data_IF_964692486561
#
_entry.id   IF_964692486561
#
_cell.length_a   1.000
_cell.length_b   1.000
_cell.length_c   1.000
_cell.angle_alpha   90.00
_cell.angle_beta   90.00
_cell.angle_gamma   90.00
#
_symmetry.space_group_name_H-M   'P 1'
#
loop_
_entity.id
_entity.type
_entity.pdbx_description
1 polymer ?
#
# COMPACT_ATOMS: atom_id res chain seq x y z
N UNK A 1 32.04 -10.52 -58.18
CA UNK A 1 30.50 -10.18 -57.87
C UNK A 1 29.49 -11.38 -57.93
N UNK A 2 28.56 -10.86 -57.00
CA UNK A 2 28.02 -10.43 -55.89
C UNK A 2 28.35 -11.77 -54.55
N UNK A 3 28.00 -10.40 -53.38
CA UNK A 3 27.83 -10.87 -51.91
C UNK A 3 26.89 -10.93 -51.31
N UNK A 4 26.66 -11.78 -50.81
CA UNK A 4 25.11 -12.32 -50.31
C UNK A 4 25.31 -11.52 -49.03
N UNK A 5 23.99 -10.44 -49.31
CA UNK A 5 23.51 -9.59 -48.13
C UNK A 5 22.58 -10.38 -47.62
N UNK A 6 22.61 -10.60 -46.04
CA UNK A 6 21.85 -11.74 -45.18
C UNK A 6 20.93 -10.29 -44.75
N UNK A 7 20.02 -10.05 -44.69
CA UNK A 7 19.27 -8.71 -44.12
C UNK A 7 18.81 -9.65 -42.77
N UNK A 8 19.45 -8.91 -41.57
CA UNK A 8 19.24 -9.24 -40.50
C UNK A 8 17.37 -8.87 -40.14
N UNK A 9 16.76 -9.86 -39.84
CA UNK A 9 15.81 -9.04 -39.79
C UNK A 9 15.61 -8.66 -38.20
N UNK A 10 15.35 -7.18 -37.78
CA UNK A 10 15.06 -6.78 -36.76
C UNK A 10 13.63 -7.65 -36.11
N UNK A 11 13.88 -8.01 -34.95
CA UNK A 11 12.96 -8.79 -34.11
C UNK A 11 11.96 -7.48 -33.32
N UNK A 12 11.05 -7.17 -33.80
CA UNK A 12 9.94 -6.19 -33.54
C UNK A 12 10.09 -6.80 -31.65
N UNK A 13 10.28 -5.89 -31.60
CA UNK A 13 9.81 -6.02 -29.61
C UNK A 13 8.78 -5.64 -29.91
N UNK A 14 7.74 -6.74 -29.32
CA UNK A 14 6.63 -6.78 -28.44
C UNK A 14 6.26 -5.80 -27.47
N UNK A 15 5.66 -4.81 -28.35
CA UNK A 15 5.21 -3.33 -27.19
C UNK A 15 4.65 -3.99 -25.66
N UNK A 16 4.85 -3.64 -24.45
CA UNK A 16 4.59 -4.07 -23.07
C UNK A 16 3.00 -3.37 -23.61
N UNK A 17 2.25 -4.76 -22.74
CA UNK A 17 0.49 -4.43 -22.84
C UNK A 17 0.09 -3.10 -22.08
N UNK A 18 0.84 -2.89 -21.03
CA UNK A 18 0.69 -1.48 -19.91
C UNK A 18 1.04 -0.17 -21.24
N UNK A 19 2.20 0.05 -21.82
CA UNK A 19 2.83 1.05 -22.45
C UNK A 19 1.35 1.44 -23.49
N UNK A 20 1.30 0.20 -24.22
CA UNK A 20 -0.19 0.75 -25.41
C UNK A 20 -0.89 0.92 -24.55
N UNK A 21 -1.83 0.39 -23.38
CA UNK A 21 -2.92 1.19 -22.55
C UNK A 21 -2.57 2.15 -22.56
N UNK A 22 -1.29 2.92 -21.82
CA UNK A 22 -0.76 4.10 -21.47
C UNK A 22 -0.86 5.16 -22.81
N UNK A 23 -0.80 4.51 -23.82
CA UNK A 23 -0.16 5.65 -25.09
C UNK A 23 -1.86 5.99 -25.73
N UNK A 24 -3.04 4.71 -25.10
CA UNK A 24 -4.08 5.44 -25.71
C UNK A 24 -5.02 5.95 -25.11
N UNK A 25 -4.81 6.28 -24.05
CA UNK A 25 -5.15 7.14 -22.94
C UNK A 25 -5.25 8.56 -23.54
N UNK A 26 -6.47 9.72 -23.71
CA UNK A 26 -6.31 10.60 -23.94
C UNK A 26 -5.78 11.83 -22.55
N UNK A 27 -4.76 12.53 -22.95
CA UNK A 27 -3.98 13.58 -22.53
C UNK A 27 -5.32 14.64 -21.02
N UNK A 28 -4.42 14.12 -19.71
CA UNK A 28 -5.45 15.12 -18.79
C UNK A 28 -5.89 13.39 -18.42
N UNK A 29 -6.10 12.15 -18.82
CA UNK A 29 -6.75 10.74 -18.29
C UNK A 29 -6.30 11.03 -16.62
N UNK A 30 -7.05 10.66 -15.94
CA UNK A 30 -6.62 10.27 -14.35
C UNK A 30 -6.09 8.30 -14.77
N UNK A 31 -6.98 7.67 -15.50
CA UNK A 31 -6.42 6.29 -15.91
C UNK A 31 -4.68 6.46 -16.25
N UNK A 32 -4.02 5.17 -15.38
CA UNK A 32 -2.56 4.91 -15.57
C UNK A 32 -1.94 5.44 -15.19
N UNK A 33 -2.27 6.56 -14.58
CA UNK A 33 -1.20 7.50 -13.79
C UNK A 33 -0.51 6.85 -12.50
N UNK A 34 -1.05 6.40 -11.54
CA UNK A 34 -0.64 5.70 -10.40
C UNK A 34 -0.74 4.49 -10.25
N UNK A 35 -1.19 3.68 -10.82
CA UNK A 35 -1.77 2.01 -10.96
C UNK A 35 -1.80 1.80 -12.69
N UNK A 36 -0.60 0.95 -13.28
CA UNK A 36 -1.13 0.71 -14.76
C UNK A 36 -2.03 -0.46 -14.54
N UNK A 37 -2.31 -0.94 -16.21
CA UNK A 37 -3.14 -2.18 -16.33
C UNK A 37 -2.56 -3.35 -15.06
N UNK A 38 -1.69 -4.10 -15.12
CA UNK A 38 -0.41 -5.11 -14.53
C UNK A 38 -1.40 -4.93 -13.40
N UNK A 39 -0.36 -3.92 -12.64
CA UNK A 39 -0.83 -3.55 -11.13
C UNK A 39 -2.20 -3.76 -10.93
N UNK A 40 -3.48 -3.05 -11.97
CA UNK A 40 -4.67 -3.19 -10.96
C UNK A 40 -5.08 -4.66 -11.41
N UNK A 41 -5.02 -5.20 -11.93
CA UNK A 41 -5.25 -6.92 -12.05
C UNK A 41 -4.31 -7.36 -11.55
N UNK A 42 -3.21 -7.54 -10.56
CA UNK A 42 -2.36 -7.81 -9.83
C UNK A 42 -2.99 -7.53 -8.20
N UNK A 43 -3.29 -6.33 -8.40
CA UNK A 43 -3.92 -6.13 -6.72
C UNK A 43 -5.90 -6.34 -6.68
N UNK A 44 -6.32 -6.77 -8.12
CA UNK A 44 -7.65 -7.66 -8.23
C UNK A 44 -7.68 -8.97 -7.88
N UNK A 45 -6.80 -9.43 -8.10
CA UNK A 45 -6.37 -11.00 -7.86
C UNK A 45 -5.74 -11.40 -6.29
N UNK A 46 -5.74 -10.72 -5.60
CA UNK A 46 -5.18 -10.83 -4.17
C UNK A 46 -6.42 -11.38 -3.36
N UNK A 47 -6.15 -12.44 -2.50
CA UNK A 47 -7.24 -13.26 -1.96
C UNK A 47 -7.53 -12.61 -0.74
N UNK A 48 -6.51 -12.03 -0.08
CA UNK A 48 -6.76 -11.71 1.32
C UNK A 48 -6.39 -10.00 1.52
N UNK A 49 -6.77 -9.10 2.30
CA UNK A 49 -6.43 -7.74 2.76
C UNK A 49 -5.45 -7.81 2.84
N UNK A 50 -4.47 -8.32 3.66
CA UNK A 50 -2.79 -8.43 3.73
C UNK A 50 -2.41 -8.33 2.30
N UNK A 51 -2.78 -9.20 1.79
CA UNK A 51 -1.94 -9.51 0.16
C UNK A 51 -2.12 -8.43 -0.73
N UNK A 52 -3.34 -7.65 -0.50
CA UNK A 52 -3.54 -6.37 -1.14
C UNK A 52 -2.52 -5.36 -0.53
N UNK A 53 -2.26 -5.31 0.65
CA UNK A 53 -2.05 -4.11 1.55
C UNK A 53 -0.20 -4.59 1.12
N UNK A 54 0.20 -5.53 1.21
CA UNK A 54 1.79 -5.73 0.85
C UNK A 54 1.98 -5.38 -0.43
N UNK A 55 0.93 -5.76 -1.20
CA UNK A 55 1.35 -5.24 -3.10
C UNK A 55 1.16 -3.88 -3.11
N UNK A 56 0.02 -3.39 -2.40
CA UNK A 56 -0.17 -1.90 -2.88
C UNK A 56 0.84 -1.06 -1.89
N UNK A 57 1.61 -1.19 -0.94
CA UNK A 57 2.49 -0.60 -0.03
C UNK A 57 3.89 -0.72 -1.35
N UNK A 58 4.20 -1.48 -1.75
CA UNK A 58 5.42 -2.00 -2.43
C UNK A 58 4.98 -1.26 -3.88
N UNK A 59 4.02 -1.09 -4.58
CA UNK A 59 3.56 -0.30 -5.71
C UNK A 59 3.86 1.27 -5.43
N UNK A 60 3.51 1.45 -4.06
CA UNK A 60 3.08 3.33 -3.76
C UNK A 60 4.47 3.59 -3.30
N UNK A 61 5.50 2.60 -3.31
CA UNK A 61 6.94 2.70 -2.47
C UNK A 61 6.80 3.43 -1.10
N UNK A 62 5.39 3.10 -0.18
CA UNK A 62 5.59 3.09 1.13
C UNK A 62 6.22 2.24 1.98
N UNK A 63 7.59 2.25 1.70
CA UNK A 63 8.70 1.48 2.59
C UNK A 63 8.22 1.46 4.20
N UNK A 64 8.04 2.78 4.86
CA UNK A 64 8.48 2.96 6.45
C UNK A 64 6.90 2.90 6.64
N UNK A 65 5.99 2.38 6.07
CA UNK A 65 4.30 2.07 6.48
C UNK A 65 4.69 1.68 8.02
N UNK A 66 5.14 0.59 8.45
CA UNK A 66 5.19 0.20 9.96
C UNK A 66 5.57 0.74 11.41
N UNK A 67 6.22 1.87 10.63
CA UNK A 67 7.05 3.33 11.62
C UNK A 67 6.38 4.30 11.44
N UNK A 68 6.33 4.97 10.40
CA UNK A 68 5.72 6.39 10.26
C UNK A 68 4.08 6.24 9.90
N UNK A 69 3.34 6.73 11.17
CA UNK A 69 1.98 6.74 10.47
C UNK A 69 1.73 7.60 9.80
N UNK A 70 2.21 8.80 8.81
CA UNK A 70 1.57 8.90 7.73
C UNK A 70 1.83 7.93 6.50
N UNK A 71 3.06 7.35 6.17
CA UNK A 71 2.48 6.19 5.38
C UNK A 71 1.50 5.35 5.50
N UNK A 72 1.61 4.68 6.88
CA UNK A 72 0.36 3.89 7.20
C UNK A 72 -0.88 3.94 7.27
N UNK A 73 -1.20 5.43 7.30
CA UNK A 73 -2.69 6.12 6.75
C UNK A 73 -3.12 6.29 5.63
N UNK A 74 -1.47 6.37 4.72
CA UNK A 74 -1.65 6.70 3.53
C UNK A 74 -2.48 4.87 2.96
N UNK A 75 -1.59 4.28 3.16
CA UNK A 75 -1.51 2.76 2.62
C UNK A 75 -3.07 2.42 3.33
N UNK A 76 -3.50 2.33 4.23
CA UNK A 76 -5.09 2.05 4.63
C UNK A 76 -5.87 2.78 4.11
N UNK A 77 -5.93 4.52 3.21
CA UNK A 77 -6.56 4.80 2.83
C UNK A 77 -6.51 4.02 1.49
N UNK A 78 -5.75 3.82 0.83
CA UNK A 78 -5.42 3.20 -0.76
C UNK A 78 -6.14 1.35 -0.44
N UNK A 79 -5.80 1.03 0.27
CA UNK A 79 -6.34 -0.40 0.48
C UNK A 79 -7.62 -0.72 1.03
N UNK A 80 -8.39 0.24 1.84
CA UNK A 80 -9.87 0.21 2.02
C UNK A 80 -10.61 0.87 0.73
N UNK A 81 -9.83 2.04 0.06
CA UNK A 81 -10.70 2.70 -0.96
C UNK A 81 -10.97 1.59 -2.45
N UNK A 82 -9.51 0.60 -2.28
CA UNK A 82 -9.69 0.27 -3.52
C UNK A 82 -10.41 -0.87 -3.74
N UNK A 83 -10.67 -1.65 -1.75
CA UNK A 83 -11.67 -2.54 -2.07
C UNK A 83 -12.83 -2.27 -2.07
N UNK A 84 -13.11 -0.95 -1.59
CA UNK A 84 -14.82 -0.60 -2.12
C UNK A 84 -15.05 -0.47 -3.88
N UNK A 85 -14.12 0.53 -4.38
CA UNK A 85 -14.45 0.28 -5.86
C UNK A 85 -14.69 -0.94 -6.32
N UNK A 86 -13.72 -2.14 -5.97
CA UNK A 86 -14.11 -3.37 -6.41
C UNK A 86 -15.48 -3.59 -6.45
N UNK A 87 -15.73 -3.94 -4.95
CA UNK A 87 -17.49 -4.22 -4.53
C UNK A 87 -18.68 -3.05 -5.62
N UNK A 88 -17.84 -2.00 -5.49
CA UNK A 88 -19.03 -1.36 -6.96
C UNK A 88 -18.63 -1.85 -8.04
N UNK A 89 -18.44 -2.68 -8.33
CA UNK A 89 -18.00 -3.09 -9.57
C UNK A 89 -17.21 -2.41 -10.90
N UNK A 90 -16.49 -1.57 -10.40
CA UNK A 90 -15.20 -0.51 -11.30
C UNK A 90 -14.30 -1.51 -12.03
N UNK A 91 -13.97 -1.19 -13.42
CA UNK A 91 -13.90 -1.52 -14.23
C UNK A 91 -11.84 -1.41 -13.89
N UNK A 92 -10.46 -2.16 -14.67
CA UNK A 92 -9.43 -1.53 -14.44
C UNK A 92 -9.12 -0.49 -14.57
N UNK A 93 -9.97 0.34 -15.51
CA UNK A 93 -9.17 1.57 -15.47
C UNK A 93 -10.30 2.98 -15.00
N UNK A 94 -11.51 2.34 -14.59
CA UNK A 94 -12.04 3.00 -13.58
C UNK A 94 -11.34 3.03 -11.61
N UNK A 95 -11.03 1.82 -11.67
CA UNK A 95 -10.09 1.79 -10.58
C UNK A 95 -9.03 2.47 -10.54
N UNK A 96 -8.18 2.01 -11.50
CA UNK A 96 -6.71 3.43 -11.64
C UNK A 96 -7.19 4.52 -11.87
N UNK A 97 -8.18 5.35 -12.68
CA UNK A 97 -8.44 6.28 -12.70
C UNK A 97 -8.90 6.73 -10.95
N UNK A 98 -9.74 6.49 -10.18
CA UNK A 98 -10.04 6.25 -8.99
C UNK A 98 -9.30 6.49 -7.55
N UNK A 99 -8.01 5.36 -7.85
CA UNK A 99 -6.74 5.63 -7.13
C UNK A 99 -6.19 6.78 -7.34
N UNK A 100 -5.74 7.66 -8.75
CA UNK A 100 -5.76 8.73 -8.88
C UNK A 100 -5.99 9.67 -8.27
N UNK A 101 -7.16 10.09 -8.15
CA UNK A 101 -8.29 11.02 -7.77
C UNK A 101 -8.04 10.94 -6.08
N UNK A 102 -7.97 10.08 -5.50
CA UNK A 102 -7.84 9.56 -4.39
C UNK A 102 -6.64 10.38 -3.87
N UNK A 103 -5.36 9.82 -4.53
CA UNK A 103 -3.84 10.57 -4.71
C UNK A 103 -3.87 11.95 -4.76
N UNK A 104 -4.29 12.48 -5.53
CA UNK A 104 -4.43 14.04 -5.52
C UNK A 104 -4.91 14.86 -4.44
N UNK A 105 -6.69 13.92 -4.06
CA UNK A 105 -6.89 14.60 -2.93
C UNK A 105 -6.17 14.32 -1.93
N UNK A 106 -5.28 13.87 -1.34
CA UNK A 106 -4.57 13.40 -0.22
C UNK A 106 -3.27 14.19 -0.42
N UNK A 107 -2.75 14.43 -1.75
CA UNK A 107 -1.78 15.41 -2.08
C UNK A 107 -2.34 17.00 -1.48
N UNK A 108 -3.33 17.16 -2.16
CA UNK A 108 -3.82 18.54 -2.24
C UNK A 108 -3.82 18.76 -0.42
N UNK A 109 -3.98 17.80 0.53
CA UNK A 109 -4.36 18.28 2.25
C UNK A 109 -2.74 18.28 2.20
N UNK A 110 -1.62 17.21 1.94
CA UNK A 110 -0.16 17.50 1.92
C UNK A 110 0.32 19.04 1.63
N UNK A 111 -0.45 19.53 0.81
CA UNK A 111 0.15 20.87 0.26
C UNK A 111 -0.65 22.39 1.28
N UNK A 112 -1.23 21.59 2.14
CA UNK A 112 -1.95 23.18 2.95
C UNK A 112 -3.42 23.03 2.04
N UNK A 113 -3.98 22.69 1.18
CA UNK A 113 -5.09 22.76 0.95
C UNK A 113 -6.06 23.14 1.61
N UNK A 114 -7.63 23.84 1.57
CA UNK A 114 -8.23 24.12 2.65
C UNK A 114 -9.51 23.10 1.96
N UNK A 115 -10.39 22.49 2.92
CA UNK A 115 -11.54 21.80 2.88
C UNK A 115 -11.86 21.92 1.54
N UNK A 116 -12.99 23.14 1.53
CA UNK A 116 -13.61 23.72 0.64
C UNK A 116 -12.81 23.44 -1.07
N UNK A 117 -11.44 24.18 -0.78
CA UNK A 117 -11.02 24.24 -2.42
C UNK A 117 -10.66 22.83 -2.90
N UNK A 118 -10.48 21.88 -2.09
CA UNK A 118 -10.11 20.81 -2.25
C UNK A 118 -11.38 19.53 -3.19
N UNK A 119 -12.43 20.12 -2.17
CA UNK A 119 -13.86 19.54 -2.57
C UNK A 119 -14.05 20.22 -3.90
N UNK A 120 -13.72 21.57 -3.92
CA UNK A 120 -14.24 22.09 -5.42
C UNK A 120 -13.53 21.58 -6.49
N UNK A 121 -11.92 21.34 -6.15
CA UNK A 121 -11.55 20.45 -7.28
C UNK A 121 -11.70 19.07 -7.85
N UNK A 122 -12.13 18.11 -6.58
CA UNK A 122 -13.38 16.84 -6.88
C UNK A 122 -14.03 17.32 -8.02
N UNK A 123 -15.38 18.35 -7.85
CA UNK A 123 -16.26 18.66 -8.23
C UNK A 123 -15.99 19.43 -9.90
N UNK A 124 -14.75 19.94 -9.90
CA UNK A 124 -13.94 19.76 -11.72
C UNK A 124 -13.31 18.90 -12.25
N UNK A 125 -12.87 18.09 -11.64
CA UNK A 125 -12.30 16.29 -11.73
C UNK A 125 -13.65 15.80 -12.41
N UNK A 126 -14.92 15.93 -12.42
CA UNK A 126 -16.35 15.30 -12.53
C UNK A 126 -17.06 16.16 -13.90
N UNK A 127 -16.54 17.44 -13.88
CA UNK A 127 -17.25 18.29 -14.73
C UNK A 127 -17.52 18.08 -16.36
N UNK A 128 -18.55 17.66 -16.28
CA UNK A 128 -18.68 17.00 -18.12
C UNK A 128 -18.61 15.37 -17.75
N UNK A 129 -18.54 14.87 -16.58
CA UNK A 129 -19.10 13.57 -16.33
C UNK A 129 -20.76 13.43 -16.75
N UNK A 130 -21.12 12.71 -18.24
CA UNK A 130 -22.57 12.36 -18.19
C UNK A 130 -23.03 13.55 -19.35
N UNK A 131 -22.09 14.34 -19.81
CA UNK A 131 -22.05 15.24 -21.31
C UNK A 131 -21.55 14.27 -22.99
N UNK A 132 -22.53 14.40 -23.54
CA UNK A 132 -22.17 13.63 -24.77
C UNK A 132 -21.33 14.05 -25.86
N UNK A 133 -20.76 15.43 -25.62
CA UNK A 133 -19.94 16.42 -25.93
C UNK A 133 -18.65 15.23 -26.53
N UNK A 134 -17.79 15.10 -27.65
CA UNK A 134 -16.88 14.43 -27.74
C UNK A 134 -16.04 15.22 -27.93
N UNK A 135 -15.72 16.68 -27.92
CA UNK A 135 -15.16 17.34 -27.89
C UNK A 135 -14.21 17.89 -26.44
N UNK A 136 -14.60 17.29 -25.23
CA UNK A 136 -14.33 17.69 -23.99
C UNK A 136 -12.90 17.17 -23.57
N UNK A 137 -12.01 17.50 -24.13
CA UNK A 137 -10.42 17.35 -24.24
C UNK A 137 -10.34 17.99 -22.92
N UNK A 138 -9.11 16.96 -21.65
CA UNK A 138 -9.15 16.86 -20.82
C UNK A 138 -10.27 17.44 -19.49
N UNK A 139 -11.34 16.28 -19.82
CA UNK A 139 -12.03 15.35 -18.62
C UNK A 139 -11.51 14.34 -17.82
N UNK A 140 -10.70 14.65 -16.96
CA UNK A 140 -9.42 13.71 -16.10
C UNK A 140 -10.35 12.00 -15.89
N UNK A 141 -11.76 12.24 -15.11
CA UNK A 141 -12.36 10.79 -15.42
C UNK A 141 -13.75 10.72 -16.27
N UNK A 142 -13.21 11.24 -17.00
CA UNK A 142 -14.27 11.30 -18.94
C UNK A 142 -14.82 9.56 -18.71
N UNK A 143 -14.53 8.62 -18.34
CA UNK A 143 -14.77 7.15 -18.62
C UNK A 143 -15.92 7.00 -17.67
N UNK A 144 -16.71 7.72 -16.21
CA UNK A 144 -17.00 7.57 -15.29
C UNK A 144 -18.48 7.87 -15.84
N UNK A 145 -19.50 7.05 -15.40
CA UNK A 145 -21.27 7.39 -15.42
C UNK A 145 -21.39 8.51 -14.54
N UNK A 146 -22.35 9.13 -14.80
CA UNK A 146 -23.12 9.68 -13.67
C UNK A 146 -22.97 9.09 -11.86
N UNK A 147 -23.57 7.93 -12.67
CA UNK A 147 -24.16 7.36 -11.05
C UNK A 147 -22.68 7.11 -10.57
N UNK A 148 -21.75 6.11 -11.05
CA UNK A 148 -20.34 5.68 -10.27
C UNK A 148 -19.75 7.37 -9.84
N UNK A 149 -19.81 8.70 -10.49
CA UNK A 149 -19.75 9.84 -9.83
C UNK A 149 -20.08 10.12 -8.56
N UNK A 150 -21.61 10.11 -8.46
CA UNK A 150 -22.44 10.56 -6.70
C UNK A 150 -22.00 9.08 -5.99
N UNK A 151 -21.45 8.01 -6.55
CA UNK A 151 -20.86 7.26 -5.68
C UNK A 151 -19.54 7.55 -4.85
N UNK A 152 -19.15 7.97 -5.55
CA UNK A 152 -17.48 8.25 -5.27
C UNK A 152 -17.68 9.87 -4.85
N UNK A 153 -18.49 10.78 -5.19
CA UNK A 153 -18.43 12.15 -4.02
C UNK A 153 -19.02 11.22 -2.63
N UNK A 154 -20.32 10.77 -2.59
CA UNK A 154 -20.90 9.87 -1.78
C UNK A 154 -19.58 9.55 -0.67
N UNK A 155 -18.68 8.67 -1.25
CA UNK A 155 -18.00 7.98 -0.65
C UNK A 155 -16.63 8.89 -0.22
N UNK A 156 -15.91 9.64 -0.84
CA UNK A 156 -15.15 10.94 -0.31
C UNK A 156 -15.83 12.15 0.48
N UNK A 157 -17.31 11.96 0.36
CA UNK A 157 -17.61 12.80 1.40
C UNK A 157 -17.27 12.30 2.80
N UNK A 158 -18.16 10.71 2.96
CA UNK A 158 -17.94 10.23 4.34
C UNK A 158 -16.79 9.50 4.99
N UNK A 159 -15.57 9.55 4.21
CA UNK A 159 -14.31 9.21 4.23
C UNK A 159 -13.13 9.87 4.70
N UNK A 160 -12.96 10.91 3.83
CA UNK A 160 -12.04 11.45 3.53
C UNK A 160 -12.49 13.04 3.80
N UNK A 161 -13.50 13.64 3.32
CA UNK A 161 -13.72 15.32 3.67
C UNK A 161 -14.64 15.21 5.00
N UNK A 162 -15.34 14.30 5.20
CA UNK A 162 -15.39 14.25 6.95
C UNK A 162 -14.51 14.10 7.76
N UNK A 163 -13.36 13.11 7.77
CA UNK A 163 -12.12 13.12 8.70
C UNK A 163 -11.22 14.48 8.27
N UNK A 164 -11.57 15.19 7.47
CA UNK A 164 -9.83 16.14 7.08
C UNK A 164 -9.19 17.16 7.65
N UNK A 165 -10.11 17.36 8.58
CA UNK A 165 -9.57 18.13 9.83
C UNK A 165 -8.50 17.04 10.74
N UNK A 166 -8.70 15.36 10.66
CA UNK A 166 -7.57 14.39 11.27
C UNK A 166 -6.64 14.48 10.44
N UNK A 167 -6.76 14.11 8.86
CA UNK A 167 -5.73 14.01 7.58
C UNK A 167 -4.53 15.74 7.97
N UNK A 168 -5.39 16.73 8.51
CA UNK A 168 -4.59 17.72 8.29
C UNK A 168 -3.57 17.86 9.51
N UNK A 169 -4.03 17.57 11.13
CA UNK A 169 -3.18 17.14 11.97
C UNK A 169 -2.08 16.11 11.59
N UNK A 170 -2.78 14.89 11.15
CA UNK A 170 -1.40 13.66 11.14
C UNK A 170 -0.36 14.40 9.79
N UNK A 171 -0.59 15.12 9.14
CA UNK A 171 0.72 15.85 8.32
C UNK A 171 1.54 17.19 8.64
N UNK A 172 0.29 17.95 9.80
CA UNK A 172 1.54 19.65 9.92
C UNK A 172 1.59 19.29 11.53
N UNK A 173 0.71 18.47 12.34
CA UNK A 173 0.96 18.56 14.22
C UNK A 173 2.67 17.67 13.83
N UNK A 174 3.09 18.20 14.70
CA UNK A 174 4.58 17.21 15.60
C UNK A 174 3.79 16.51 16.46
N UNK A 175 3.69 15.51 16.17
CA UNK A 175 3.64 14.29 17.29
C UNK A 175 4.44 14.35 18.18
N UNK A 176 3.66 14.31 19.32
CA UNK A 176 5.10 13.70 20.37
C UNK A 176 5.40 12.62 20.48
N UNK A 177 7.11 12.82 20.59
CA UNK A 177 7.59 11.45 20.57
C UNK A 177 7.75 10.53 21.79
N UNK A 178 6.68 9.23 22.00
CA UNK A 178 6.61 8.76 23.14
C UNK A 178 7.20 7.54 23.24
N UNK A 179 8.58 8.13 23.41
CA UNK A 179 9.74 6.67 23.58
C UNK A 179 9.63 5.69 24.97
N UNK A 180 8.65 4.68 24.55
CA UNK A 180 8.21 3.42 25.09
C UNK A 180 9.77 2.55 25.14
N UNK A 181 10.40 2.88 26.49
CA UNK A 181 11.52 2.22 27.00
C UNK A 181 10.86 0.95 27.46
N UNK A 182 11.52 -0.09 27.01
CA UNK A 182 10.78 -1.11 27.18
C UNK A 182 12.39 -2.09 28.50
N UNK A 183 12.16 -2.42 29.36
CA UNK A 183 13.12 -2.52 30.25
C UNK A 183 13.10 -4.15 30.06
N UNK A 184 13.90 -4.61 29.00
CA UNK A 184 14.16 -6.21 28.90
C UNK A 184 15.30 -6.80 30.22
N UNK A 185 15.05 -7.11 31.15
CA UNK A 185 15.31 -7.64 32.31
C UNK A 185 16.15 -9.27 32.15
N UNK A 186 17.08 -8.76 31.05
CA UNK A 186 17.68 -10.51 30.52
C UNK A 186 18.74 -10.79 32.37
N UNK A 187 17.48 -12.31 32.43
CA UNK A 187 18.39 -13.37 33.68
C UNK A 187 19.57 -13.16 33.21
N UNK A 188 20.94 -13.15 33.14
CA UNK A 188 22.41 -13.80 33.04
C UNK A 188 22.15 -14.85 33.88
N UNK A 189 22.70 -15.80 33.44
CA UNK A 189 23.18 -16.96 34.32
C UNK A 189 24.25 -16.59 35.26
N UNK A 190 23.82 -16.96 36.54
CA UNK A 190 25.16 -16.49 37.20
C UNK A 190 26.61 -16.79 36.98
N UNK A 191 27.53 -16.16 37.18
CA UNK A 191 29.00 -16.65 36.98
C UNK A 191 28.62 -17.77 37.66
N UNK A 192 28.52 -19.24 37.47
CA UNK A 192 28.78 -20.38 38.63
C UNK A 192 30.14 -20.22 38.99
N UNK A 193 30.79 -20.59 40.38
CA UNK A 193 31.82 -21.05 40.82
C UNK A 193 32.25 -22.16 40.49
N UNK A 194 31.64 -23.08 40.00
CA UNK A 194 31.24 -24.28 38.96
C UNK A 194 31.57 -24.11 38.23
N UNK A 195 32.21 -24.91 36.68
CA UNK A 195 31.91 -24.82 35.26
C UNK A 195 30.78 -25.31 34.41
N UNK A 196 30.15 -25.82 35.45
CA UNK A 196 28.92 -26.37 35.09
C UNK A 196 27.52 -25.64 35.44
N UNK A 197 26.61 -25.16 34.82
CA UNK A 197 25.70 -24.83 35.05
C UNK A 197 24.99 -25.77 35.74
N UNK A 198 23.60 -25.35 36.27
CA UNK A 198 22.98 -26.04 37.60
C UNK A 198 22.08 -26.59 37.18
N UNK A 199 21.66 -28.05 37.29
CA UNK A 199 21.31 -29.08 36.61
C UNK A 199 19.54 -28.61 35.62
N UNK A 200 18.97 -27.84 36.90
CA UNK A 200 17.44 -27.13 36.20
C UNK A 200 17.51 -26.20 34.67
N UNK A 201 18.92 -25.78 34.65
CA UNK A 201 19.08 -24.70 33.68
C UNK A 201 19.82 -25.75 31.85
N UNK A 202 20.41 -27.35 32.67
CA UNK A 202 20.24 -27.74 31.38
C UNK A 202 19.13 -27.96 30.54
N UNK A 203 18.26 -28.61 31.01
CA UNK A 203 17.27 -29.22 30.75
C UNK A 203 17.26 -30.75 30.56
N UNK A 204 17.78 -31.19 31.75
CA UNK A 204 18.08 -32.51 31.85
C UNK A 204 17.39 -33.00 32.76
N UNK A 205 17.12 -34.15 32.11
CA UNK A 205 15.86 -34.94 33.01
C UNK A 205 16.61 -35.70 33.90
N UNK A 206 15.39 -35.53 35.25
CA UNK A 206 15.74 -35.94 36.32
C UNK A 206 16.66 -37.28 36.68
N UNK A 207 15.95 -38.40 36.05
CA UNK A 207 16.33 -39.68 35.85
C UNK A 207 17.88 -39.74 35.36
N UNK A 208 18.72 -38.46 34.35
CA UNK A 208 19.99 -38.76 34.06
C UNK A 208 20.70 -38.21 35.03
N UNK A 209 20.14 -37.39 35.82
CA UNK A 209 21.17 -36.27 36.48
C UNK A 209 21.21 -37.13 37.98
N UNK A 210 19.97 -38.06 38.50
CA UNK A 210 20.62 -38.96 39.75
C UNK A 210 20.90 -40.04 39.36
N UNK A 211 21.44 -40.32 38.13
CA UNK A 211 22.08 -41.69 37.69
C UNK A 211 23.93 -40.97 37.53
N UNK A 212 24.07 -40.31 37.16
CA UNK A 212 25.34 -39.53 36.73
C UNK A 212 25.73 -38.86 37.93
N UNK A 213 25.35 -37.53 38.63
CA UNK A 213 25.78 -37.10 39.11
C UNK A 213 25.76 -36.83 40.57
N UNK A 214 24.45 -37.33 41.57
CA UNK A 214 24.59 -37.46 42.91
C UNK A 214 25.59 -39.24 43.10
N UNK A 215 26.99 -38.72 43.42
CA UNK A 215 27.39 -39.52 44.35
C UNK A 215 27.02 -40.48 44.97
N UNK A 216 26.64 -41.78 45.14
CA UNK A 216 25.93 -42.74 45.37
C UNK A 216 26.95 -43.22 47.04
N UNK A 217 26.81 -42.48 47.92
CA UNK A 217 27.81 -42.91 48.97
C UNK A 217 28.11 -44.50 49.52
N UNK A 218 29.44 -44.71 49.40
CA UNK A 218 29.48 -45.66 49.59
C UNK A 218 29.43 -46.76 50.85
N UNK A 219 28.67 -47.82 50.45
CA UNK A 219 28.05 -49.06 51.48
C UNK A 219 29.20 -49.65 52.58
N UNK A 220 28.48 -49.03 53.37
CA UNK A 220 29.77 -49.41 54.94
C UNK A 220 29.24 -51.05 54.86
#
# INVERSE_FOLDING_TARGET
MPISAARKRGKKKEADPDEEAIDKEPSGSFAWKILVPSQVRILSQCPTPEDLEEKMSGILSLASHALDLKEASQLDVFVVSFHWAKEQGFDERQLSGFITLLHNVLENIKSDMGKAANFQYVKECFSGVGSDNPDLVSIPLYFFKLEHAKLIIKYLISTIFQHYSLFHYLYYQQQDELIIGTDMKLESCPIGSSPYPVPLQEALPLDVYEEHFIESEPEV
#
